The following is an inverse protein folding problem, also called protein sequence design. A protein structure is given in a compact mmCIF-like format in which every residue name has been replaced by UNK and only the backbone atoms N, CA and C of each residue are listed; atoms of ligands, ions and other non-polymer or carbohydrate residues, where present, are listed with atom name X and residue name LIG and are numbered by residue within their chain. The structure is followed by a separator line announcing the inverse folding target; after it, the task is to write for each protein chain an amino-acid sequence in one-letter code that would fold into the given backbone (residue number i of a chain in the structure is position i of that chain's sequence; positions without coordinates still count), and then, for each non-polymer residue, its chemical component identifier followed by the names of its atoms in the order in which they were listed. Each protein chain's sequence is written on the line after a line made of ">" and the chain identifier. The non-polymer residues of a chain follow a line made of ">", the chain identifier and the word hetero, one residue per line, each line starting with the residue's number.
data_IF_769034825708
#
_entry.id   IF_769034825708
#
_cell.length_a   1.000
_cell.length_b   1.000
_cell.length_c   1.000
_cell.angle_alpha   90.00
_cell.angle_beta   90.00
_cell.angle_gamma   90.00
#
_symmetry.space_group_name_H-M   'P 1'
#
loop_
_entity.id
_entity.type
_entity.pdbx_description
1 polymer ?
#
# COMPACT_ATOMS: atom_id res chain seq x y z
N UNK A 1 -13.38 19.62 -38.13
CA UNK A 1 -12.55 18.19 -36.75
C UNK A 1 -12.75 18.31 -35.59
N UNK A 2 -13.64 17.06 -34.94
CA UNK A 2 -13.15 17.72 -33.42
C UNK A 2 -12.19 16.56 -33.01
N UNK A 3 -11.09 17.71 -32.04
CA UNK A 3 -10.52 17.12 -30.85
C UNK A 3 -9.62 15.62 -31.23
N UNK A 4 -8.22 16.17 -31.60
CA UNK A 4 -7.05 15.55 -31.06
C UNK A 4 -7.07 14.69 -29.79
N UNK A 5 -7.58 13.72 -29.13
CA UNK A 5 -7.32 13.45 -28.25
C UNK A 5 -5.77 13.17 -27.68
N UNK A 6 -5.06 13.83 -27.14
CA UNK A 6 -4.19 13.89 -26.76
C UNK A 6 -3.46 12.63 -25.65
N UNK A 7 -3.03 12.01 -25.80
CA UNK A 7 -2.67 10.43 -24.86
C UNK A 7 -2.39 11.66 -23.21
N UNK A 8 -3.38 11.40 -22.75
CA UNK A 8 -3.46 11.02 -20.92
C UNK A 8 -2.59 10.57 -20.45
N UNK A 9 -2.11 11.27 -19.10
CA UNK A 9 -1.44 10.56 -18.26
C UNK A 9 -2.00 9.40 -17.15
N UNK A 10 -2.32 8.06 -17.64
CA UNK A 10 -2.70 7.49 -17.10
C UNK A 10 -2.72 7.25 -15.91
N UNK A 11 -3.80 8.27 -14.57
CA UNK A 11 -3.66 7.55 -13.21
C UNK A 11 -2.83 6.54 -12.55
N UNK A 12 -3.38 5.22 -13.17
CA UNK A 12 -3.15 4.15 -12.83
C UNK A 12 -1.19 3.71 -13.04
N UNK A 13 -0.80 4.00 -14.32
CA UNK A 13 0.62 3.95 -14.77
C UNK A 13 1.55 4.71 -13.91
N UNK A 14 0.79 5.80 -13.18
CA UNK A 14 1.80 6.83 -12.59
C UNK A 14 1.85 5.97 -11.54
N UNK A 15 0.97 6.23 -11.07
CA UNK A 15 1.24 5.36 -9.29
C UNK A 15 1.85 3.54 -9.62
N UNK A 16 2.28 3.22 -10.47
CA UNK A 16 3.00 2.19 -11.03
C UNK A 16 4.63 2.58 -10.76
N UNK A 17 4.97 3.45 -11.21
CA UNK A 17 6.18 4.41 -11.27
C UNK A 17 6.59 4.87 -10.06
N UNK A 18 5.69 5.81 -9.00
CA UNK A 18 5.41 5.55 -7.63
C UNK A 18 6.27 4.67 -6.80
N UNK A 19 5.68 3.51 -7.03
CA UNK A 19 6.39 2.26 -6.33
C UNK A 19 7.57 1.77 -6.85
N UNK A 20 7.66 1.81 -8.02
CA UNK A 20 8.88 1.27 -8.85
C UNK A 20 10.31 2.14 -8.01
N UNK A 21 9.85 3.56 -8.14
CA UNK A 21 10.67 4.67 -7.94
C UNK A 21 11.10 4.33 -6.25
N UNK A 22 10.25 4.31 -5.50
CA UNK A 22 10.19 3.54 -4.04
C UNK A 22 11.24 2.50 -3.65
N UNK A 23 10.90 1.64 -4.88
CA UNK A 23 11.38 0.09 -4.49
C UNK A 23 13.07 0.40 -4.91
N UNK A 24 13.05 0.71 -6.10
CA UNK A 24 14.50 1.45 -6.58
C UNK A 24 15.64 1.60 -5.49
N UNK A 25 14.92 2.89 -4.99
CA UNK A 25 16.06 4.03 -4.08
C UNK A 25 16.03 2.74 -2.59
N UNK A 26 15.07 1.92 -2.12
CA UNK A 26 14.95 1.01 -0.88
C UNK A 26 16.24 -0.23 -1.57
N UNK A 27 16.34 -0.35 -3.18
CA UNK A 27 17.06 -1.64 -3.30
C UNK A 27 18.40 -1.35 -2.75
N UNK A 28 19.26 -0.20 -2.77
CA UNK A 28 20.29 0.32 -2.32
C UNK A 28 21.46 -0.12 -0.91
N UNK A 29 19.90 -0.24 -0.32
CA UNK A 29 19.56 -0.91 0.97
C UNK A 29 19.59 -1.60 1.30
N UNK A 30 19.60 -3.07 0.45
CA UNK A 30 19.48 -4.38 0.60
C UNK A 30 20.54 -4.57 1.42
N UNK A 31 20.58 -5.63 2.36
CA UNK A 31 21.44 -6.54 3.27
C UNK A 31 22.77 -4.95 4.09
N UNK A 32 22.43 -4.46 4.30
CA UNK A 32 22.95 -2.93 4.86
C UNK A 32 22.64 -3.04 6.23
N UNK A 33 21.72 -3.78 7.12
CA UNK A 33 22.11 -3.48 8.21
C UNK A 33 21.10 -2.51 8.62
N UNK A 34 20.71 -1.45 7.62
CA UNK A 34 20.06 0.06 8.46
C UNK A 34 18.57 0.41 7.72
N UNK A 35 17.99 -0.41 8.48
CA UNK A 35 16.52 0.05 7.91
C UNK A 35 15.99 1.24 8.14
N UNK A 36 16.44 2.42 8.61
CA UNK A 36 16.02 3.41 8.65
C UNK A 36 16.33 4.46 7.38
N UNK A 37 18.09 4.40 6.90
CA UNK A 37 17.67 4.44 5.65
C UNK A 37 17.50 3.85 4.59
N UNK A 38 17.07 2.72 4.60
CA UNK A 38 16.24 2.13 3.27
C UNK A 38 15.12 3.06 3.23
N UNK A 39 14.14 2.95 4.55
CA UNK A 39 12.82 3.82 4.79
C UNK A 39 12.78 5.01 4.35
N UNK A 40 13.89 6.04 4.89
CA UNK A 40 14.30 7.30 4.87
C UNK A 40 13.94 7.43 2.70
N UNK A 41 15.11 6.46 2.13
CA UNK A 41 15.37 6.70 0.90
C UNK A 41 13.93 6.55 -0.10
N UNK A 42 12.96 5.78 0.46
CA UNK A 42 11.70 5.02 -0.24
C UNK A 42 10.95 6.11 -0.08
N UNK A 43 11.07 6.69 1.27
CA UNK A 43 9.78 7.58 1.84
C UNK A 43 10.15 9.09 0.64
N UNK A 44 11.53 9.21 0.43
CA UNK A 44 11.71 10.65 -0.05
C UNK A 44 11.58 10.31 -1.90
N UNK A 45 11.67 8.95 -2.36
CA UNK A 45 11.78 8.30 -4.18
C UNK A 45 10.39 8.67 -4.35
N UNK A 46 9.22 8.05 -2.76
CA UNK A 46 7.70 8.07 -3.24
C UNK A 46 7.26 9.38 -3.31
N UNK A 47 7.50 10.33 -2.12
CA UNK A 47 6.76 11.54 -2.13
C UNK A 47 7.23 12.75 -3.20
N UNK A 48 8.60 12.57 -3.54
CA UNK A 48 8.90 13.60 -4.72
C UNK A 48 7.87 12.78 -6.53
N UNK A 49 8.12 11.89 -6.41
CA UNK A 49 7.02 11.24 -7.71
C UNK A 49 5.54 11.02 -7.25
N UNK A 50 4.87 11.21 -6.58
CA UNK A 50 3.62 11.59 -6.13
C UNK A 50 3.62 13.04 -6.49
N UNK A 51 4.11 14.02 -6.21
CA UNK A 51 3.97 15.30 -6.58
C UNK A 51 3.49 15.92 -7.99
N UNK A 52 4.38 14.72 -8.84
CA UNK A 52 3.93 15.19 -10.26
C UNK A 52 2.46 14.09 -10.95
N UNK A 53 2.18 13.66 -9.91
CA UNK A 53 0.84 12.81 -10.24
C UNK A 53 -0.33 13.95 -10.57
N UNK A 54 -0.99 13.46 -12.00
CA UNK A 54 -2.40 13.87 -12.02
C UNK A 54 -3.42 13.66 -10.83
N UNK A 55 -3.63 14.44 -9.83
CA UNK A 55 -4.20 14.10 -8.98
C UNK A 55 -4.45 14.78 -7.36
N UNK A 56 -5.68 14.97 -6.98
CA UNK A 56 -5.99 16.31 -5.40
C UNK A 56 -5.94 14.78 -4.50
N UNK A 57 -4.81 14.19 -3.91
CA UNK A 57 -4.65 13.14 -2.82
C UNK A 57 -4.53 13.43 -1.56
N UNK A 58 -5.00 13.19 -0.95
CA UNK A 58 -4.88 13.25 0.92
C UNK A 58 -4.96 11.84 1.14
N UNK A 59 -3.18 11.46 2.28
CA UNK A 59 -2.52 10.80 2.93
C UNK A 59 -3.62 10.57 4.16
N UNK A 60 -4.10 9.20 3.76
CA UNK A 60 -5.31 8.92 4.90
C UNK A 60 -4.64 7.58 5.63
N UNK A 61 -3.62 7.14 5.31
CA UNK A 61 -2.81 6.17 6.31
C UNK A 61 -0.68 6.19 5.23
N UNK A 62 -0.20 6.50 6.41
CA UNK A 62 1.69 7.10 5.81
C UNK A 62 1.86 6.14 7.18
N UNK A 63 3.06 7.20 6.94
CA UNK A 63 4.60 7.04 8.45
C UNK A 63 4.09 7.20 9.53
N UNK A 64 3.05 8.06 9.54
CA UNK A 64 2.23 8.50 10.70
C UNK A 64 1.91 9.54 10.85
N UNK A 65 1.94 10.48 11.89
CA UNK A 65 1.03 11.57 12.35
C UNK A 65 1.82 12.84 11.75
N UNK A 66 1.84 13.67 11.94
CA UNK A 66 2.98 14.68 11.22
C UNK A 66 3.65 15.15 12.39
N UNK A 67 3.90 14.92 13.35
CA UNK A 67 4.98 15.32 14.43
C UNK A 67 5.63 14.04 14.62
N UNK A 68 5.64 13.25 14.21
CA UNK A 68 6.56 11.81 14.16
C UNK A 68 6.70 11.41 12.62
N UNK A 69 6.43 12.00 11.93
CA UNK A 69 6.51 11.44 10.32
C UNK A 69 6.78 13.11 8.98
N UNK A 70 8.24 13.44 8.72
CA UNK A 70 7.90 14.89 7.78
C UNK A 70 7.42 15.00 7.09
N UNK A 71 7.20 13.25 6.21
CA UNK A 71 6.36 13.45 5.00
C UNK A 71 5.83 11.68 4.80
N UNK A 72 4.79 11.96 4.04
CA UNK A 72 4.17 10.96 3.88
C UNK A 72 3.19 10.47 5.27
N UNK A 73 2.83 12.26 5.67
CA UNK A 73 2.26 11.81 7.28
C UNK A 73 0.43 11.90 7.11
N UNK A 74 -0.12 11.48 7.96
CA UNK A 74 -1.78 11.68 8.03
C UNK A 74 -2.32 12.60 7.38
N UNK A 75 -3.09 13.24 6.27
CA UNK A 75 -3.41 14.22 6.17
C UNK A 75 -2.63 15.22 5.28
N UNK A 76 -1.57 14.91 5.27
CA UNK A 76 -0.93 15.37 3.76
C UNK A 76 -1.85 15.37 2.24
N UNK A 77 -1.19 16.55 1.80
CA UNK A 77 -1.48 16.25 0.22
C UNK A 77 -0.21 15.92 -0.42
N UNK A 78 -1.23 15.22 -1.57
CA UNK A 78 -0.10 14.78 -2.64
C UNK A 78 -0.41 14.59 -3.63
N UNK A 79 0.22 14.81 -5.27
CA UNK A 79 -0.36 15.13 -6.73
C UNK A 79 -0.40 16.76 -6.86
N UNK A 80 -0.02 17.14 -8.28
CA UNK A 80 -0.47 18.19 -8.26
C UNK A 80 -1.53 18.90 -8.41
N UNK A 81 -2.66 18.38 -7.55
CA UNK A 81 -3.76 19.46 -7.19
C UNK A 81 -4.70 18.87 -8.29
N UNK A 82 -4.39 18.96 -9.60
CA UNK A 82 -5.64 17.87 -10.46
C UNK A 82 -6.88 17.15 -9.72
N UNK A 83 -7.72 16.98 -10.37
CA UNK A 83 -8.66 16.08 -10.44
C UNK A 83 -8.34 14.74 -10.67
N UNK A 84 -8.69 13.44 -10.24
CA UNK A 84 -9.18 13.15 -9.20
C UNK A 84 -9.26 13.69 -7.71
N UNK A 85 -10.43 13.83 -7.43
CA UNK A 85 -10.56 13.92 -5.36
C UNK A 85 -9.90 12.65 -5.24
N UNK A 86 -8.89 12.66 -4.24
CA UNK A 86 -8.77 10.84 -4.01
C UNK A 86 -8.22 10.32 -2.46
N UNK A 87 -8.30 9.83 -2.05
CA UNK A 87 -7.89 9.06 -0.93
C UNK A 87 -6.39 8.12 -0.85
N UNK A 88 -5.42 8.55 -0.92
CA UNK A 88 -4.01 7.46 -0.57
C UNK A 88 -3.90 6.93 0.48
N UNK A 89 -3.38 5.60 0.34
CA UNK A 89 -2.35 4.64 1.55
C UNK A 89 -1.36 4.54 0.61
N UNK A 90 -0.29 4.94 1.77
CA UNK A 90 0.96 4.70 1.12
C UNK A 90 1.80 3.55 2.71
N UNK A 91 2.69 3.09 1.61
CA UNK A 91 3.58 2.31 2.32
C UNK A 91 4.97 2.12 1.31
N UNK A 92 5.77 3.32 2.05
CA UNK A 92 7.47 3.09 1.00
C UNK A 92 8.16 2.17 0.83
N UNK A 93 8.10 1.28 1.91
CA UNK A 93 8.59 0.41 2.54
C UNK A 93 7.83 -1.16 3.56
N UNK A 94 6.90 -1.92 3.27
CA UNK A 94 6.81 -2.94 3.93
C UNK A 94 7.83 -3.84 3.98
N UNK A 95 8.37 -4.01 5.06
CA UNK A 95 9.35 -4.70 5.91
C UNK A 95 10.57 -4.55 5.67
N UNK A 96 10.97 -2.74 5.94
CA UNK A 96 11.91 -2.62 6.48
C UNK A 96 13.26 -3.10 7.15
N UNK A 97 13.03 -3.69 7.97
CA UNK A 97 13.75 -4.91 8.30
C UNK A 97 14.28 -5.90 7.63
N UNK A 98 13.18 -6.56 6.83
CA UNK A 98 13.69 -7.88 5.62
C UNK A 98 14.50 -6.69 4.60
N UNK A 99 14.24 -5.69 4.39
CA UNK A 99 15.13 -4.82 3.37
C UNK A 99 16.78 -4.77 4.03
N UNK A 100 16.47 -4.39 5.15
CA UNK A 100 17.87 -4.05 5.84
C UNK A 100 18.77 -5.55 6.12
N UNK A 101 18.11 -6.47 6.23
CA UNK A 101 18.69 -7.81 6.45
C UNK A 101 18.85 -8.86 5.07
N UNK A 102 18.36 -8.31 4.00
CA UNK A 102 18.41 -8.85 2.58
C UNK A 102 17.40 -10.01 2.60
N UNK A 103 16.66 -10.11 2.82
CA UNK A 103 15.32 -11.03 3.48
C UNK A 103 14.20 -10.79 2.58
N UNK A 104 13.49 -12.13 1.39
CA UNK A 104 12.67 -12.08 0.82
C UNK A 104 11.25 -11.30 1.33
N UNK A 105 10.57 -10.95 0.71
CA UNK A 105 9.01 -10.23 1.31
C UNK A 105 9.06 -8.96 1.20
N UNK A 106 10.04 -8.11 1.29
CA UNK A 106 9.78 -6.72 1.10
C UNK A 106 9.42 -5.79 -0.07
N UNK A 107 8.35 -5.19 0.17
CA UNK A 107 7.51 -4.63 -1.26
C UNK A 107 7.58 -3.26 -0.83
N UNK A 108 7.35 -2.12 -1.99
CA UNK A 108 5.97 -1.10 -1.71
C UNK A 108 5.25 -0.95 -2.41
N UNK A 109 4.18 -0.26 -1.24
CA UNK A 109 2.79 -0.01 -1.73
C UNK A 109 2.20 0.88 -1.87
N UNK A 110 1.01 1.49 -2.56
CA UNK A 110 0.61 2.28 -2.63
C UNK A 110 -1.36 2.15 -2.89
N UNK A 111 -1.68 2.44 -2.21
CA UNK A 111 -3.62 2.42 -2.96
C UNK A 111 -4.24 3.54 -2.93
N UNK A 112 -5.37 3.77 -3.69
CA UNK A 112 -5.99 5.19 -3.90
C UNK A 112 -7.44 4.93 -3.89
N UNK A 113 -7.99 5.31 -3.48
CA UNK A 113 -9.57 5.88 -3.47
C UNK A 113 -10.01 6.70 -3.83
N UNK A 114 -11.31 6.77 -3.89
CA UNK A 114 -12.41 8.19 -4.29
C UNK A 114 -12.43 8.82 -2.99
N UNK A 115 -12.28 10.09 -3.17
CA UNK A 115 -11.83 10.65 -1.68
C UNK A 115 -13.22 10.38 -0.66
N UNK A 116 -13.18 10.25 0.53
CA UNK A 116 -14.12 9.57 1.53
C UNK A 116 -13.83 8.26 2.04
N UNK A 117 -13.79 7.37 0.67
CA UNK A 117 -14.22 6.19 1.09
C UNK A 117 -12.72 5.15 1.46
N UNK A 118 -11.77 5.72 1.74
CA UNK A 118 -10.60 4.61 2.09
C UNK A 118 -11.29 4.47 3.87
N UNK A 119 -11.11 3.34 4.66
CA UNK A 119 -11.31 3.56 5.58
C UNK A 119 -9.88 4.13 6.65
N UNK A 120 -10.31 5.06 7.50
CA UNK A 120 -9.08 5.44 8.17
C UNK A 120 -9.28 5.03 9.52
N UNK A 121 -8.23 3.83 10.09
CA UNK A 121 -8.30 3.12 11.15
C UNK A 121 -8.15 4.42 12.59
N UNK A 122 -7.89 5.55 12.27
CA UNK A 122 -7.01 6.33 13.31
C UNK A 122 -5.30 5.94 13.97
N UNK A 123 -5.68 5.98 15.21
CA UNK A 123 -4.10 5.99 15.95
C UNK A 123 -4.71 3.65 16.21
N UNK A 124 -4.13 3.34 15.85
CA UNK A 124 -4.31 1.53 15.80
C UNK A 124 -3.15 1.16 15.92
N UNK A 125 -3.02 0.41 16.31
CA UNK A 125 -1.01 -0.46 16.86
C UNK A 125 -1.39 -1.90 16.14
N UNK A 126 -2.32 -2.57 16.32
CA UNK A 126 -2.45 -4.19 16.25
C UNK A 126 -3.80 -4.14 15.26
N UNK A 127 -4.26 -5.01 14.41
CA UNK A 127 -5.41 -5.43 13.74
C UNK A 127 -5.58 -6.99 13.13
N UNK A 128 -6.61 -7.46 14.30
CA UNK A 128 -6.69 -9.20 13.59
C UNK A 128 -6.96 -9.31 12.27
N UNK A 129 -6.45 -10.06 11.38
CA UNK A 129 -7.02 -10.18 9.93
C UNK A 129 -7.59 -11.59 9.87
N UNK A 130 -7.86 -12.15 8.82
CA UNK A 130 -8.44 -13.17 7.77
C UNK A 130 -8.54 -12.45 6.17
N UNK A 131 -7.68 -13.44 5.66
CA UNK A 131 -7.64 -13.01 4.37
C UNK A 131 -7.91 -14.62 3.31
N UNK A 132 -8.75 -14.82 2.78
CA UNK A 132 -8.94 -15.69 1.88
C UNK A 132 -8.97 -15.67 0.38
N UNK A 133 -8.76 -16.62 -0.27
CA UNK A 133 -9.04 -16.64 -2.26
C UNK A 133 -10.56 -16.16 -2.11
N UNK A 134 -10.88 -15.50 -3.57
CA UNK A 134 -12.48 -15.02 -4.03
C UNK A 134 -13.09 -16.42 -3.28
N UNK A 135 -13.01 -17.30 -3.85
CA UNK A 135 -14.03 -19.04 -4.07
C UNK A 135 -14.17 -18.78 -2.66
N UNK A 136 -13.54 -18.41 -1.09
CA UNK A 136 -13.83 -18.88 0.23
C UNK A 136 -14.16 -17.47 1.33
N UNK A 137 -14.50 -16.19 -0.05
CA UNK A 137 -14.91 -14.78 0.60
C UNK A 137 -15.73 -15.11 1.64
N UNK A 138 -17.23 -16.28 1.23
CA UNK A 138 -18.07 -15.44 2.22
C UNK A 138 -17.75 -17.16 2.99
N UNK A 139 -17.05 -17.58 3.09
CA UNK A 139 -17.02 -18.93 4.02
C UNK A 139 -15.93 -18.56 5.26
N UNK A 140 -15.74 -17.60 6.02
CA UNK A 140 -14.94 -17.03 7.31
C UNK A 140 -15.59 -16.19 7.48
N UNK A 141 -15.73 -15.76 9.01
CA UNK A 141 -15.57 -15.47 10.34
C UNK A 141 -14.80 -14.87 11.24
N UNK A 142 -13.99 -13.99 11.37
CA UNK A 142 -13.08 -13.46 12.39
C UNK A 142 -13.67 -14.09 13.88
N UNK A 143 -14.62 -13.86 14.15
CA UNK A 143 -14.81 -14.39 15.75
C UNK A 143 -14.83 -15.77 15.81
N UNK A 144 -14.81 -16.86 14.63
CA UNK A 144 -14.89 -18.34 15.28
C UNK A 144 -13.28 -18.43 15.43
N UNK A 145 -13.36 -19.92 15.64
CA UNK A 145 -11.73 -20.80 15.45
C UNK A 145 -10.80 -21.08 14.42
N UNK A 146 -9.75 -20.78 14.16
CA UNK A 146 -8.73 -20.81 13.00
C UNK A 146 -9.34 -22.77 12.11
N UNK A 147 -9.70 -23.12 13.17
CA UNK A 147 -9.75 -25.03 12.75
C UNK A 147 -11.00 -24.83 11.87
N UNK A 148 -12.39 -23.93 13.04
CA UNK A 148 -13.93 -24.32 11.54
C UNK A 148 -13.56 -22.82 10.51
N UNK A 149 -12.62 -22.05 10.59
CA UNK A 149 -12.31 -21.35 9.25
C UNK A 149 -11.78 -21.91 8.33
N UNK A 150 -10.61 -23.05 8.51
CA UNK A 150 -10.29 -23.82 7.66
C UNK A 150 -11.13 -24.71 7.00
N UNK A 151 -12.15 -26.00 7.98
CA UNK A 151 -13.12 -26.69 7.45
C UNK A 151 -13.63 -25.40 6.43
N UNK A 152 -14.67 -24.62 6.53
CA UNK A 152 -15.65 -23.73 5.83
C UNK A 152 -14.38 -23.35 4.69
N UNK A 153 -13.26 -22.96 4.31
CA UNK A 153 -12.27 -22.74 3.15
C UNK A 153 -12.02 -23.73 2.41
N UNK A 154 -11.81 -24.96 3.34
CA UNK A 154 -11.24 -26.25 2.33
C UNK A 154 -12.67 -26.70 1.57
N UNK A 155 -14.15 -26.84 2.13
CA UNK A 155 -15.30 -27.20 1.33
C UNK A 155 -15.50 -26.05 0.34
N UNK A 156 -15.67 -24.19 0.72
CA UNK A 156 -15.51 -23.90 -0.37
C UNK A 156 -14.68 -23.62 -1.73
N UNK A 157 -13.21 -24.05 -1.60
CA UNK A 157 -12.21 -24.07 -2.62
C UNK A 157 -11.99 -25.16 -3.03
N UNK A 158 -12.74 -26.32 -2.30
CA UNK A 158 -12.82 -27.93 -2.72
C UNK A 158 -11.71 -28.36 -2.89
N UNK A 159 -11.21 -28.22 -1.85
CA UNK A 159 -9.85 -28.75 -1.61
C UNK A 159 -9.91 -29.53 -0.09
N UNK A 160 -8.89 -30.49 0.01
CA UNK A 160 -8.75 -31.10 0.86
C UNK A 160 -7.78 -30.20 2.25
N UNK A 161 -8.21 -30.40 3.66
CA UNK A 161 -7.56 -29.58 4.86
C UNK A 161 -6.34 -29.58 4.73
N UNK A 162 -5.58 -30.48 4.33
CA UNK A 162 -3.98 -30.82 3.81
C UNK A 162 -3.57 -30.14 2.42
N UNK A 163 -4.02 -29.73 1.85
CA UNK A 163 -4.01 -28.85 0.31
C UNK A 163 -4.52 -27.51 0.22
N UNK A 164 -4.44 -27.22 1.57
CA UNK A 164 -4.46 -25.76 2.09
C UNK A 164 -3.67 -25.06 2.36
#
# INVERSE_FOLDING_TARGET
>A
MPLTQRPDRNLALELVRVTESAALAASKWVGRGDKNAADGAAVDAMRNLLDTVNMDGIVVIGEGEKDEAPMLFNGERVGNGSKPLTDVAVDPIDGTTLTSLGRNNALSVLAVAERGTMYNPGPCVYMEKIAVSREAANAIDINVSPTKNLKEIAKATKKSLNDL
#
